data_IF_439222348948
#
_entry.id   IF_439222348948
#
_cell.length_a   1.000
_cell.length_b   1.000
_cell.length_c   1.000
_cell.angle_alpha   90.00
_cell.angle_beta   90.00
_cell.angle_gamma   90.00
#
_symmetry.space_group_name_H-M   'P 1'
#
loop_
_entity.id
_entity.type
_entity.pdbx_description
1 polymer ?
#
# COMPACT_ATOMS: atom_id res chain seq x y z
N UNK A 1 -10.83 -12.83 8.35
CA UNK A 1 -10.01 -11.74 7.73
C UNK A 1 -8.73 -11.60 8.97
N UNK A 2 -7.52 -12.18 8.27
CA UNK A 2 -6.73 -11.33 7.04
C UNK A 2 -5.51 -12.35 6.68
N UNK A 3 -6.14 -13.49 5.60
CA UNK A 3 -5.09 -13.92 4.90
C UNK A 3 -4.92 -14.06 3.45
N UNK A 4 -4.94 -12.40 2.92
CA UNK A 4 -4.36 -12.43 1.71
C UNK A 4 -2.96 -11.11 1.54
N UNK A 5 -2.91 -10.37 2.37
CA UNK A 5 -1.63 -9.87 2.67
C UNK A 5 -0.55 -11.28 3.62
N UNK A 6 -0.64 -11.98 4.24
CA UNK A 6 -0.06 -12.99 4.94
C UNK A 6 0.74 -13.82 3.94
N UNK A 7 0.40 -14.40 2.81
CA UNK A 7 1.19 -14.65 1.88
C UNK A 7 2.67 -14.32 1.79
N UNK A 8 3.78 -14.65 2.32
CA UNK A 8 5.14 -13.97 2.56
C UNK A 8 5.53 -13.27 1.41
N UNK A 9 5.16 -13.90 0.12
CA UNK A 9 5.94 -13.42 -0.99
C UNK A 9 5.16 -12.01 -1.39
N UNK A 10 4.27 -11.60 -0.50
CA UNK A 10 3.39 -9.87 -0.81
C UNK A 10 3.90 -8.90 -0.09
N UNK A 11 4.38 -9.44 1.19
CA UNK A 11 4.71 -8.42 1.60
C UNK A 11 6.40 -7.60 1.62
N UNK A 12 7.36 -8.62 1.37
CA UNK A 12 8.44 -7.94 1.15
C UNK A 12 8.62 -7.10 -0.10
N UNK A 13 7.20 -7.52 -1.10
CA UNK A 13 7.32 -6.60 -2.51
C UNK A 13 6.74 -5.16 -1.75
N UNK A 14 5.47 -5.48 -1.01
CA UNK A 14 4.70 -4.01 -0.76
C UNK A 14 5.48 -3.03 -0.11
N UNK A 15 6.54 -4.07 1.20
CA UNK A 15 7.80 -2.88 1.55
C UNK A 15 8.32 -2.48 0.64
N UNK A 16 9.25 -3.11 -0.24
CA UNK A 16 9.91 -2.69 -1.15
C UNK A 16 8.97 -1.30 -2.08
N UNK A 17 8.26 -1.88 -2.33
CA UNK A 17 7.18 -0.73 -3.25
C UNK A 17 6.90 0.60 -2.34
N UNK A 18 6.74 0.42 -1.18
CA UNK A 18 6.19 1.41 -0.13
C UNK A 18 7.73 2.64 0.16
N UNK A 19 8.86 1.52 0.28
CA UNK A 19 10.33 2.06 0.31
C UNK A 19 10.97 3.20 -0.90
N UNK A 20 10.37 2.62 -2.22
CA UNK A 20 11.02 3.15 -3.34
C UNK A 20 9.50 4.49 -3.35
N UNK A 21 8.55 4.11 -3.17
CA UNK A 21 7.68 5.73 -3.09
C UNK A 21 7.95 6.44 -2.26
N UNK A 22 8.26 6.52 -1.11
CA UNK A 22 8.68 6.92 0.32
C UNK A 22 9.94 7.68 -0.41
N UNK A 23 10.84 7.43 -0.50
CA UNK A 23 12.29 7.61 -1.11
C UNK A 23 11.98 8.42 -2.28
N UNK A 24 11.30 8.44 -3.24
CA UNK A 24 11.14 8.97 -4.16
C UNK A 24 10.18 10.35 -3.92
N UNK A 25 9.13 10.07 -3.21
CA UNK A 25 8.12 11.38 -2.96
C UNK A 25 8.43 12.50 -1.73
N UNK A 26 8.99 11.56 -1.02
CA UNK A 26 8.79 12.00 0.39
C UNK A 26 10.43 11.89 1.06
N UNK A 27 11.21 12.00 0.27
CA UNK A 27 12.82 12.25 0.75
C UNK A 27 13.16 13.14 2.09
N UNK A 28 12.51 14.50 2.20
CA UNK A 28 12.53 14.84 3.50
C UNK A 28 12.08 14.57 4.47
N UNK A 29 10.96 13.49 4.43
CA UNK A 29 10.41 13.11 5.77
C UNK A 29 11.61 12.00 6.59
N UNK A 30 12.58 11.32 6.11
CA UNK A 30 13.47 10.85 5.97
C UNK A 30 14.42 11.30 7.47
N UNK A 31 14.38 12.89 7.28
CA UNK A 31 15.19 14.04 7.80
C UNK A 31 14.54 13.76 9.15
N UNK A 32 13.08 13.79 9.16
CA UNK A 32 12.37 14.05 10.48
C UNK A 32 12.22 12.98 11.62
N UNK A 33 13.09 13.23 12.79
CA UNK A 33 13.16 12.54 13.41
C UNK A 33 12.09 11.05 14.02
N UNK A 34 10.70 11.52 13.67
CA UNK A 34 9.42 11.12 13.71
C UNK A 34 8.75 10.48 12.80
N UNK A 35 9.31 10.45 11.85
CA UNK A 35 8.60 9.93 10.53
C UNK A 35 9.93 9.19 9.94
N UNK A 36 11.44 9.04 10.17
CA UNK A 36 12.50 8.46 9.45
C UNK A 36 11.99 6.75 9.47
N UNK A 37 12.28 6.14 9.02
CA UNK A 37 11.86 4.48 8.69
C UNK A 37 10.01 4.17 8.68
N UNK A 38 9.27 4.97 8.43
CA UNK A 38 7.95 4.90 8.49
C UNK A 38 7.96 4.29 6.57
N UNK A 39 6.59 3.85 6.72
CA UNK A 39 5.80 3.55 5.43
C UNK A 39 4.80 4.47 4.78
N UNK A 40 4.90 5.00 4.11
CA UNK A 40 3.68 5.97 3.94
C UNK A 40 2.68 5.72 2.67
N UNK A 41 1.63 4.83 2.60
CA UNK A 41 0.83 4.60 1.51
C UNK A 41 0.14 6.45 0.97
N UNK A 42 0.72 6.70 -0.25
CA UNK A 42 0.14 7.81 -1.14
C UNK A 42 -1.31 7.45 -2.07
N UNK A 43 -2.23 8.43 -1.15
CA UNK A 43 -3.56 7.97 -1.68
C UNK A 43 -3.56 8.97 -3.17
N UNK A 44 -4.03 8.65 -4.31
CA UNK A 44 -4.79 9.51 -5.38
C UNK A 44 -6.06 10.68 -5.36
N UNK A 45 -6.24 11.20 -5.58
CA UNK A 45 -7.24 12.46 -5.96
C UNK A 45 -9.03 11.36 -5.67
N UNK A 46 -8.57 10.11 -5.41
CA UNK A 46 -10.24 9.30 -5.68
C UNK A 46 -10.29 8.86 -4.51
N UNK A 47 -9.13 8.71 -3.81
CA UNK A 47 -8.45 8.29 -2.20
C UNK A 47 -8.06 6.40 -2.67
N UNK A 48 -7.50 6.61 -3.65
CA UNK A 48 -6.93 5.39 -4.20
C UNK A 48 -5.94 4.98 -4.34
N UNK A 49 -4.89 3.84 -4.16
CA UNK A 49 -3.72 3.58 -4.31
C UNK A 49 -3.01 1.91 -4.70
N UNK A 50 -2.44 2.17 -5.68
CA UNK A 50 -1.94 0.84 -6.22
C UNK A 50 -1.11 0.02 -5.41
N UNK A 51 -1.08 -1.22 -4.63
CA UNK A 51 0.58 -1.83 -3.97
C UNK A 51 0.34 -3.39 -4.09
N UNK A 52 1.37 -3.30 -4.66
CA UNK A 52 2.03 -4.71 -5.03
C UNK A 52 0.62 -5.66 -5.99
N UNK A 53 0.08 -5.16 -6.83
CA UNK A 53 -0.88 -5.73 -7.85
C UNK A 53 -2.03 -5.69 -6.76
N UNK A 54 -2.31 -4.92 -5.74
CA UNK A 54 -3.72 -4.96 -5.24
C UNK A 54 -4.56 -3.26 -4.98
N UNK A 55 -5.11 -3.36 -5.53
CA UNK A 55 -5.71 -1.38 -5.24
C UNK A 55 -6.67 -1.93 -3.82
N UNK A 56 -5.96 -0.61 -3.45
CA UNK A 56 -6.43 -0.05 -2.33
C UNK A 56 -7.26 1.29 -1.95
N UNK A 57 -8.55 0.76 -1.38
CA UNK A 57 -9.48 2.37 -1.33
C UNK A 57 -9.47 2.74 -0.28
N UNK A 58 -9.53 4.37 0.45
CA UNK A 58 -9.60 4.57 1.84
C UNK A 58 -11.09 4.91 1.51
N UNK A 59 -11.76 4.82 2.37
CA UNK A 59 -12.96 5.66 2.79
C UNK A 59 -13.37 5.95 4.64
N UNK A 60 -13.73 6.65 4.96
CA UNK A 60 -13.94 7.62 6.07
C UNK A 60 -15.24 6.75 7.06
N UNK A 61 -15.67 6.03 6.35
CA UNK A 61 -17.19 4.73 7.03
C UNK A 61 -15.97 3.52 7.16
N UNK A 62 -15.37 2.78 6.66
CA UNK A 62 -14.59 1.80 6.23
C UNK A 62 -13.04 1.78 6.41
N UNK A 63 -12.72 3.18 6.88
CA UNK A 63 -11.04 2.62 7.02
C UNK A 63 -10.60 2.29 5.67
N UNK A 64 -9.40 1.70 5.28
CA UNK A 64 -8.33 1.29 4.27
C UNK A 64 -9.10 -0.06 3.52
N UNK A 65 -9.88 0.21 2.81
CA UNK A 65 -10.51 -1.69 1.99
C UNK A 65 -9.37 -2.18 1.21
N UNK A 66 -9.32 -3.36 0.77
CA UNK A 66 -8.54 -3.65 -0.51
C UNK A 66 -9.80 -3.93 -1.58
N UNK A 67 -9.61 -3.45 -2.84
CA UNK A 67 -10.45 -3.70 -4.12
C UNK A 67 -9.05 -5.29 -4.56
N UNK A 68 -10.13 -6.26 -4.53
CA UNK A 68 -10.15 -7.46 -5.20
C UNK A 68 -9.79 -7.17 -6.49
N UNK A 69 -9.00 -6.84 -7.08
CA UNK A 69 -9.13 -7.54 -8.97
C UNK A 69 -9.90 -8.89 -8.89
N UNK A 70 -10.77 -9.22 -9.29
CA UNK A 70 -11.40 -10.64 -9.49
C UNK A 70 -10.35 -11.00 -10.27
N UNK A 71 -9.58 -11.67 -10.06
CA UNK A 71 -8.75 -12.89 -11.23
C UNK A 71 -9.91 -13.82 -11.55
N UNK A 72 -10.53 -14.15 -12.54
CA UNK A 72 -11.30 -14.85 -12.74
C UNK A 72 -10.41 -15.48 -13.27
N UNK A 73 -10.13 -17.04 -11.78
CA UNK A 73 -9.54 -18.24 -12.23
C UNK A 73 -10.98 -18.55 -12.79
N UNK A 74 -11.93 -19.02 -13.72
CA UNK A 74 -13.04 -19.33 -14.41
C UNK A 74 -12.16 -20.77 -15.02
N UNK A 75 -12.04 -22.21 -14.30
CA UNK A 75 -11.58 -23.39 -14.64
C UNK A 75 -13.13 -23.63 -15.91
#
# INVERSE_FOLDING_TARGET
MPGYFSKKWNIDRVIRELEDQNRSFLAPWQQAPLLKGELVLLLDENLTASLAQTSLRYSRADGLIYQKEETDEED
#
